data_IF_954514467756
#
_entry.id   IF_954514467756
#
_cell.length_a   1.000
_cell.length_b   1.000
_cell.length_c   1.000
_cell.angle_alpha   90.00
_cell.angle_beta   90.00
_cell.angle_gamma   90.00
#
_symmetry.space_group_name_H-M   'P 1'
#
loop_
_entity.id
_entity.type
_entity.pdbx_description
1 polymer ?
#
# COMPACT_ATOMS: atom_id res chain seq x y z
N UNK A 1 -9.09 -2.20 -15.17
CA UNK A 1 -7.88 -1.90 -14.24
C UNK A 1 -7.31 -3.61 -14.30
N UNK A 2 -5.53 -3.56 -14.58
CA UNK A 2 -5.00 -4.66 -13.96
C UNK A 2 -3.85 -4.62 -13.22
N UNK A 3 -3.13 -5.44 -12.32
CA UNK A 3 -2.02 -5.30 -11.28
C UNK A 3 -1.35 -6.27 -11.36
N UNK A 4 0.05 -5.66 -11.90
CA UNK A 4 1.22 -6.58 -11.26
C UNK A 4 2.11 -6.14 -10.28
N UNK A 5 2.77 -6.93 -9.92
CA UNK A 5 3.31 -6.58 -7.92
C UNK A 5 4.92 -7.34 -8.24
N UNK A 6 5.44 -6.19 -8.35
CA UNK A 6 7.18 -6.51 -7.78
C UNK A 6 7.84 -6.64 -6.19
N UNK A 7 8.08 -7.40 -5.60
CA UNK A 7 8.53 -7.47 -4.55
C UNK A 7 9.84 -7.70 -3.91
N UNK A 8 10.01 -6.84 -2.78
CA UNK A 8 11.27 -6.68 -2.78
C UNK A 8 11.56 -7.17 -0.98
N UNK A 9 12.37 -7.73 -0.43
CA UNK A 9 13.02 -8.41 0.70
C UNK A 9 13.86 -6.94 1.02
N UNK A 10 13.74 -6.63 2.88
CA UNK A 10 14.86 -6.34 3.43
C UNK A 10 15.89 -6.77 4.37
N UNK A 11 17.05 -6.87 3.51
CA UNK A 11 17.90 -7.60 4.45
C UNK A 11 19.61 -6.81 4.01
N UNK A 12 20.65 -7.26 4.89
CA UNK A 12 21.92 -6.51 4.70
C UNK A 12 22.58 -6.68 3.26
N UNK A 13 21.87 -7.63 2.60
CA UNK A 13 21.82 -7.74 0.68
C UNK A 13 21.23 -7.78 -0.43
N UNK A 14 19.83 -7.37 0.54
CA UNK A 14 18.52 -7.17 -0.36
C UNK A 14 17.91 -5.74 -0.08
N UNK A 15 16.95 -5.26 -0.87
CA UNK A 15 17.05 -5.28 -2.60
C UNK A 15 18.19 -4.93 -3.00
N UNK A 16 18.58 -6.41 -3.57
CA UNK A 16 20.03 -5.33 -4.56
C UNK A 16 19.35 -4.61 -5.44
N UNK A 17 20.55 -3.70 -6.30
CA UNK A 17 20.39 -3.03 -7.39
C UNK A 17 19.84 -3.84 -8.91
N UNK A 18 20.55 -4.70 -8.74
CA UNK A 18 20.07 -6.07 -10.07
C UNK A 18 18.03 -6.16 -9.92
N UNK A 19 17.63 -6.40 -8.73
CA UNK A 19 16.61 -7.03 -8.34
C UNK A 19 15.74 -5.47 -8.57
N UNK A 20 16.20 -4.59 -7.80
CA UNK A 20 15.34 -3.14 -7.93
C UNK A 20 14.99 -3.06 -9.22
N UNK A 21 16.62 -2.74 -10.32
CA UNK A 21 16.04 -2.54 -11.92
C UNK A 21 15.03 -3.43 -12.57
N UNK A 22 15.37 -4.86 -12.11
CA UNK A 22 14.63 -5.61 -13.12
C UNK A 22 12.73 -5.58 -12.83
N UNK A 23 12.64 -5.56 -11.41
CA UNK A 23 11.48 -4.96 -11.10
C UNK A 23 10.67 -4.07 -11.51
N UNK A 24 11.59 -3.27 -11.65
CA UNK A 24 11.34 -1.84 -12.27
C UNK A 24 10.84 -1.82 -13.28
N UNK A 25 11.87 -2.58 -14.15
CA UNK A 25 11.86 -2.69 -16.14
C UNK A 25 10.70 -3.56 -15.92
N UNK A 26 10.11 -4.70 -15.37
CA UNK A 26 9.00 -5.14 -15.61
C UNK A 26 7.34 -4.32 -15.41
N UNK A 27 7.82 -3.80 -14.60
CA UNK A 27 6.56 -3.04 -13.92
C UNK A 27 6.05 -1.87 -15.37
N UNK A 28 7.14 -1.59 -16.09
CA UNK A 28 7.17 -0.36 -16.38
C UNK A 28 6.82 -1.36 -17.98
N UNK A 29 7.30 -2.36 -18.38
CA UNK A 29 6.71 -3.04 -19.77
C UNK A 29 5.22 -3.44 -19.27
N UNK A 30 4.96 -3.81 -18.65
CA UNK A 30 3.44 -4.40 -17.80
C UNK A 30 2.83 -3.26 -18.11
N UNK A 31 3.12 -1.96 -17.76
CA UNK A 31 2.32 -0.50 -17.93
C UNK A 31 2.16 0.00 -19.18
N UNK A 32 3.01 0.02 -20.09
CA UNK A 32 3.07 -0.15 -21.46
C UNK A 32 1.96 -1.01 -22.14
N UNK A 33 2.52 -2.59 -22.09
CA UNK A 33 1.02 -3.17 -22.27
C UNK A 33 -0.33 -2.99 -22.02
N UNK A 34 -0.21 -2.50 -20.87
CA UNK A 34 -1.56 -2.62 -20.52
C UNK A 34 -2.60 -1.31 -20.91
N UNK A 35 -1.38 0.07 -20.58
CA UNK A 35 -2.24 0.95 -21.26
C UNK A 35 -2.40 1.29 -22.88
N UNK A 36 -1.41 0.41 -23.65
CA UNK A 36 -2.26 -0.24 -25.34
C UNK A 36 -3.47 -0.27 -24.98
N UNK A 37 -3.88 -1.36 -23.96
CA UNK A 37 -5.02 -2.34 -24.54
C UNK A 37 -6.19 -1.05 -23.60
N UNK A 38 -5.96 0.19 -23.58
CA UNK A 38 -7.06 1.02 -23.23
C UNK A 38 -7.26 0.89 -21.50
N UNK A 39 -6.64 0.20 -20.86
CA UNK A 39 -6.23 -0.06 -19.20
C UNK A 39 -5.56 0.41 -18.54
N UNK A 40 -6.41 0.89 -17.07
CA UNK A 40 -5.49 1.30 -16.73
C UNK A 40 -4.41 0.25 -15.55
N UNK A 41 -2.94 0.31 -15.39
CA UNK A 41 -2.23 -0.46 -14.86
C UNK A 41 -2.15 0.15 -13.32
N UNK A 42 -2.33 -0.76 -12.44
CA UNK A 42 -1.80 -0.63 -11.03
C UNK A 42 -0.36 -1.25 -10.56
N UNK A 43 0.55 -0.34 -10.57
CA UNK A 43 1.69 -0.72 -10.48
C UNK A 43 2.30 -0.88 -8.59
N UNK A 44 1.98 -2.06 -8.18
CA UNK A 44 2.83 -2.56 -7.19
C UNK A 44 4.16 -2.83 -6.61
N UNK A 45 4.58 -1.95 -6.69
CA UNK A 45 6.23 -1.86 -6.08
C UNK A 45 6.57 -2.16 -4.86
N UNK A 46 6.22 -3.28 -4.11
CA UNK A 46 6.02 -3.63 -2.54
C UNK A 46 7.16 -3.88 -1.94
N UNK A 47 7.90 -3.35 -0.58
CA UNK A 47 8.65 -3.47 -0.17
C UNK A 47 8.22 -4.57 1.46
N UNK A 48 8.38 -5.56 1.61
CA UNK A 48 7.81 -6.16 2.41
C UNK A 48 8.58 -5.68 4.20
N UNK A 49 7.47 -6.36 4.85
CA UNK A 49 7.96 -5.81 6.21
C UNK A 49 8.15 -7.07 7.39
N UNK A 50 8.26 -8.13 6.29
CA UNK A 50 8.94 -9.12 7.14
C UNK A 50 10.71 -8.78 7.34
N UNK A 51 10.78 -9.05 8.94
CA UNK A 51 12.49 -9.18 9.63
C UNK A 51 12.27 -7.93 10.64
N UNK A 52 13.32 -7.73 11.06
CA UNK A 52 13.68 -6.60 12.13
C UNK A 52 13.87 -5.23 11.49
N UNK A 53 14.14 -4.78 10.31
CA UNK A 53 14.44 -3.50 10.14
C UNK A 53 13.97 -2.40 10.34
N UNK A 54 14.10 -1.10 10.42
CA UNK A 54 13.62 -0.51 11.39
C UNK A 54 12.88 0.49 10.30
N UNK A 55 11.93 1.10 10.82
CA UNK A 55 11.29 2.19 9.72
C UNK A 55 12.03 3.24 9.11
N UNK A 56 13.37 3.69 9.71
CA UNK A 56 14.07 4.60 8.84
C UNK A 56 14.83 3.67 7.19
N UNK A 57 15.31 2.62 7.47
CA UNK A 57 15.15 1.42 6.82
C UNK A 57 14.19 1.43 5.59
N UNK A 58 13.25 0.76 6.30
CA UNK A 58 11.54 0.37 4.88
C UNK A 58 11.58 1.92 4.20
N UNK A 59 11.98 3.38 4.98
CA UNK A 59 11.88 4.32 4.29
C UNK A 59 12.60 4.81 3.02
N UNK A 60 14.31 4.18 3.14
CA UNK A 60 15.30 4.73 2.49
C UNK A 60 14.80 3.62 1.53
N UNK A 61 14.60 2.55 1.65
CA UNK A 61 14.40 1.21 0.72
C UNK A 61 13.39 1.39 -0.46
N UNK A 62 12.26 1.95 0.01
CA UNK A 62 10.77 1.84 -0.70
C UNK A 62 10.88 3.33 -1.45
N UNK A 63 11.94 4.29 -0.87
CA UNK A 63 11.88 5.64 -1.83
C UNK A 63 13.31 4.91 -2.67
N UNK A 64 13.76 4.82 -2.65
CA UNK A 64 14.82 3.63 -3.60
C UNK A 64 14.38 3.30 -4.98
N UNK A 65 12.88 1.81 -4.22
CA UNK A 65 12.41 1.46 -5.36
C UNK A 65 11.32 1.77 -5.85
N UNK A 66 10.73 2.84 -5.34
CA UNK A 66 9.36 3.54 -6.36
C UNK A 66 10.16 4.99 -7.03
N UNK A 67 11.56 5.20 -7.09
CA UNK A 67 12.02 6.35 -7.49
C UNK A 67 12.47 6.00 -9.28
N UNK A 68 13.35 4.43 -8.29
CA UNK A 68 13.75 3.61 -9.87
C UNK A 68 12.24 3.19 -10.81
N UNK A 69 11.31 2.78 -10.13
CA UNK A 69 10.01 2.47 -11.21
C UNK A 69 9.55 3.44 -11.54
N UNK A 70 9.33 4.70 -11.14
CA UNK A 70 9.15 5.97 -11.99
C UNK A 70 10.19 6.24 -13.01
N UNK A 71 11.58 6.19 -12.82
CA UNK A 71 12.33 6.13 -13.78
C UNK A 71 12.65 5.32 -14.89
N UNK A 72 12.03 4.32 -14.75
CA UNK A 72 11.75 3.10 -16.01
C UNK A 72 10.13 3.39 -16.45
N UNK A 73 9.04 3.62 -15.82
CA UNK A 73 8.21 3.96 -16.36
C UNK A 73 7.77 5.23 -17.16
N UNK A 74 9.21 6.25 -16.74
CA UNK A 74 9.62 7.25 -17.94
C UNK A 74 10.06 7.09 -19.02
N UNK A 75 10.96 5.92 -18.91
CA UNK A 75 11.75 5.14 -20.17
C UNK A 75 10.74 4.82 -21.12
N UNK A 76 9.68 4.41 -20.80
CA UNK A 76 8.85 3.43 -21.07
C UNK A 76 7.42 4.25 -21.93
N UNK A 77 7.97 5.62 -21.71
CA UNK A 77 6.59 6.61 -21.96
C UNK A 77 5.27 6.37 -21.27
N UNK A 78 5.14 6.14 -20.15
CA UNK A 78 3.80 5.49 -19.60
C UNK A 78 3.46 6.93 -19.09
N UNK A 79 2.23 7.14 -19.56
CA UNK A 79 1.23 8.31 -19.20
C UNK A 79 1.13 8.06 -17.38
N UNK A 80 1.69 9.24 -16.74
CA UNK A 80 1.70 8.97 -15.43
C UNK A 80 -0.15 9.19 -14.66
N UNK A 81 -0.36 9.99 -15.33
CA UNK A 81 -1.83 10.24 -15.16
C UNK A 81 -2.67 9.17 -15.42
N UNK A 82 -2.74 8.31 -16.27
CA UNK A 82 -3.29 6.84 -15.91
C UNK A 82 -3.03 5.87 -15.58
N UNK A 83 -2.14 5.78 -14.43
CA UNK A 83 -1.84 4.89 -13.57
C UNK A 83 -2.16 5.02 -11.88
N UNK A 84 -1.94 3.71 -11.24
CA UNK A 84 -2.64 3.56 -9.78
C UNK A 84 -1.18 2.85 -9.31
N UNK A 85 -0.52 3.73 -8.29
CA UNK A 85 0.60 3.32 -7.39
C UNK A 85 -0.15 2.95 -6.40
N UNK A 86 0.14 1.09 -6.17
CA UNK A 86 -0.37 0.57 -4.47
C UNK A 86 1.18 0.05 -4.24
N UNK A 87 1.68 1.08 -3.27
CA UNK A 87 2.54 0.91 -2.19
C UNK A 87 2.81 0.33 -0.55
N UNK A 88 3.47 -0.08 -0.45
CA UNK A 88 3.21 -0.24 1.10
C UNK A 88 3.54 1.14 1.73
N UNK A 89 3.01 1.27 3.42
CA UNK A 89 2.81 1.64 4.15
C UNK A 89 4.69 1.78 4.52
N UNK A 90 5.21 3.25 5.07
CA UNK A 90 6.68 3.24 6.17
C UNK A 90 6.20 2.23 7.05
N UNK A 91 7.11 1.14 7.50
CA UNK A 91 6.97 0.41 9.12
C UNK A 91 8.23 0.06 9.24
N UNK A 92 8.29 -0.26 10.56
CA UNK A 92 9.01 -1.27 10.63
C UNK A 92 9.47 -2.99 10.46
N UNK A 93 9.83 -3.49 10.37
CA UNK A 93 10.21 -5.08 10.38
C UNK A 93 8.84 -5.72 11.68
N UNK A 94 8.40 -6.91 10.85
CA UNK A 94 7.68 -7.42 11.74
C UNK A 94 8.29 -8.05 13.17
N UNK A 95 9.55 -8.47 13.23
CA UNK A 95 10.03 -8.83 14.63
C UNK A 95 11.07 -7.94 14.61
N UNK A 96 10.79 -6.71 14.31
CA UNK A 96 11.96 -5.57 14.58
C UNK A 96 11.26 -5.25 16.44
N UNK A 97 12.14 -4.63 17.17
CA UNK A 97 11.99 -4.37 18.44
C UNK A 97 11.88 -2.75 18.38
N UNK A 98 11.95 -2.34 17.03
CA UNK A 98 11.57 -0.40 17.20
C UNK A 98 10.13 -0.26 16.54
N UNK A 99 9.24 -0.75 17.59
CA UNK A 99 7.89 -0.37 16.42
C UNK A 99 7.78 1.02 16.44
N UNK A 100 6.99 1.85 15.83
CA UNK A 100 6.94 3.08 15.35
C UNK A 100 5.63 3.55 15.40
N UNK A 101 5.10 4.84 16.36
CA UNK A 101 3.20 5.20 16.06
C UNK A 101 3.25 5.40 14.80
N UNK A 102 1.77 5.17 15.34
CA UNK A 102 0.76 5.42 13.60
C UNK A 102 1.07 6.84 12.87
N UNK A 103 0.89 7.83 13.72
CA UNK A 103 1.92 9.31 13.48
C UNK A 103 3.05 9.34 12.54
N UNK A 104 4.07 8.36 13.16
CA UNK A 104 5.21 8.44 12.49
C UNK A 104 5.03 7.61 11.48
N UNK A 105 4.31 6.50 11.23
CA UNK A 105 4.01 5.71 10.03
C UNK A 105 3.34 6.69 9.06
N UNK A 106 2.62 7.52 9.31
CA UNK A 106 1.56 8.49 8.33
C UNK A 106 2.50 9.44 7.52
N UNK A 107 3.76 10.36 8.89
CA UNK A 107 4.80 11.33 8.20
C UNK A 107 5.87 10.50 7.35
N UNK A 108 6.43 9.57 7.62
CA UNK A 108 7.15 8.71 7.13
C UNK A 108 6.67 8.20 5.87
N UNK A 109 5.52 7.80 5.22
CA UNK A 109 4.74 7.81 4.22
C UNK A 109 4.81 8.47 3.42
N UNK A 110 4.03 9.85 3.85
CA UNK A 110 4.08 10.99 3.12
C UNK A 110 5.17 11.37 3.03
N UNK A 111 6.36 11.35 3.44
CA UNK A 111 7.34 11.92 3.05
C UNK A 111 8.00 11.32 2.01
N UNK A 112 8.04 9.66 2.28
CA UNK A 112 8.19 8.79 1.04
C UNK A 112 7.76 9.05 -0.34
N UNK A 113 6.42 9.48 -0.25
CA UNK A 113 5.30 9.83 -1.52
C UNK A 113 5.97 11.32 -2.26
N UNK A 114 6.18 11.98 -1.42
CA UNK A 114 6.40 13.28 -1.89
C UNK A 114 8.05 13.63 -2.70
N UNK A 115 8.69 12.76 -2.05
CA UNK A 115 10.10 12.59 -2.18
C UNK A 115 10.53 11.95 -3.23
N UNK A 116 9.38 10.92 -3.83
CA UNK A 116 9.39 9.77 -4.84
C UNK A 116 8.30 9.43 -5.91
N UNK A 117 7.39 10.28 -5.83
CA UNK A 117 6.09 9.68 -6.79
C UNK A 117 5.94 11.27 -7.60
N UNK A 118 6.21 11.07 -8.76
CA UNK A 118 5.60 12.14 -9.49
C UNK A 118 3.99 12.58 -9.10
N UNK A 119 3.96 13.95 -9.34
CA UNK A 119 2.83 14.75 -9.13
C UNK A 119 1.73 14.78 -10.11
N UNK A 120 2.13 13.88 -11.05
CA UNK A 120 0.72 13.66 -12.83
C UNK A 120 0.39 12.50 -12.02
N UNK A 121 0.77 11.36 -10.92
CA UNK A 121 -0.10 10.00 -10.44
C UNK A 121 -0.88 10.87 -9.74
N UNK A 122 -2.20 10.37 -10.14
CA UNK A 122 -3.93 10.85 -9.36
C UNK A 122 -4.59 10.10 -8.66
N UNK A 123 -3.45 8.76 -8.12
CA UNK A 123 -4.33 7.74 -7.10
C UNK A 123 -3.38 6.77 -6.52
N UNK A 124 -3.60 6.56 -5.40
CA UNK A 124 -2.36 5.57 -4.38
C UNK A 124 -3.20 5.09 -3.56
N UNK A 125 -3.24 3.54 -3.72
CA UNK A 125 -4.13 2.74 -3.40
C UNK A 125 -3.05 1.89 -2.26
N UNK A 126 -2.74 1.95 -0.99
CA UNK A 126 -1.59 1.46 -0.25
C UNK A 126 -2.48 -0.52 0.00
N UNK A 127 -1.43 -1.32 -0.20
CA UNK A 127 -1.37 -2.67 0.54
C UNK A 127 -1.19 -2.39 1.60
N UNK A 128 -1.80 -3.64 2.78
CA UNK A 128 -1.46 -3.52 4.06
C UNK A 128 -0.78 -4.61 4.73
N UNK A 129 0.35 -4.74 3.74
CA UNK A 129 1.16 -5.59 3.71
C UNK A 129 1.44 -6.70 5.72
N UNK A 130 0.72 -7.44 6.01
CA UNK A 130 0.94 -8.11 7.21
C UNK A 130 0.13 -6.87 8.46
N UNK A 131 0.30 -5.95 8.10
CA UNK A 131 -0.70 -5.05 9.25
C UNK A 131 -2.10 -5.87 9.63
N UNK A 132 -2.22 -5.43 10.52
CA UNK A 132 -4.33 -6.06 11.24
C UNK A 132 -4.79 -5.10 10.81
N UNK A 133 -5.77 -5.12 10.17
CA UNK A 133 -7.34 -4.31 10.12
C UNK A 133 -6.95 -3.14 10.84
N UNK A 134 -7.22 -3.53 11.98
CA UNK A 134 -6.94 -2.22 13.09
C UNK A 134 -5.86 -1.24 12.50
N UNK A 135 -4.93 -1.98 12.73
CA UNK A 135 -3.54 -1.00 12.35
C UNK A 135 -3.44 -0.45 11.11
N UNK A 136 -3.89 -0.98 10.26
CA UNK A 136 -3.69 -0.55 8.30
C UNK A 136 -5.25 0.56 8.18
N UNK A 137 -6.24 0.28 8.96
CA UNK A 137 -7.36 1.46 9.02
C UNK A 137 -6.72 2.94 9.93
N UNK A 138 -6.20 3.00 11.02
CA UNK A 138 -5.47 3.61 11.46
C UNK A 138 -4.53 4.77 10.93
N UNK A 139 -3.54 3.64 10.93
CA UNK A 139 -2.61 4.29 9.58
C UNK A 139 -3.20 4.61 8.42
N UNK A 140 -4.03 4.34 7.56
CA UNK A 140 -4.50 5.07 6.39
C UNK A 140 -5.49 6.16 6.35
N UNK A 141 -6.04 6.34 7.96
CA UNK A 141 -6.72 7.16 8.46
C UNK A 141 -5.64 8.56 8.86
N UNK A 142 -4.49 8.76 9.35
CA UNK A 142 -3.78 9.50 9.44
C UNK A 142 -2.72 10.16 8.73
N UNK A 143 -2.57 9.05 7.53
CA UNK A 143 -1.72 9.41 6.37
C UNK A 143 -3.09 10.29 5.15
N UNK A 144 -4.16 10.15 5.57
CA UNK A 144 -4.96 11.41 4.84
C UNK A 144 -5.65 12.31 5.73
N UNK A 145 -5.72 12.22 7.02
CA UNK A 145 -5.82 13.39 7.58
C UNK A 145 -4.11 14.03 7.73
N UNK A 146 -3.23 13.59 7.48
CA UNK A 146 -2.12 14.71 6.91
C UNK A 146 -1.34 14.96 5.97
N UNK A 147 -2.30 14.13 5.22
CA UNK A 147 -2.08 14.36 3.77
C UNK A 147 -2.32 16.15 3.09
N UNK A 148 -1.10 16.99 2.74
CA UNK A 148 -0.88 18.58 2.23
C UNK A 148 -0.55 18.06 0.82
N UNK A 149 -0.79 16.93 0.20
CA UNK A 149 -0.67 17.13 -1.21
C UNK A 149 -1.94 16.65 -2.33
N UNK A 150 -1.83 16.51 -3.51
CA UNK A 150 -3.14 16.39 -4.26
C UNK A 150 -3.38 14.85 -4.18
N UNK A 151 -2.63 13.74 -3.73
CA UNK A 151 -2.72 12.65 -4.31
C UNK A 151 -4.22 12.23 -3.83
N UNK A 152 -5.24 11.32 -4.48
CA UNK A 152 -6.22 10.20 -3.92
C UNK A 152 -5.46 9.22 -3.40
N UNK A 153 -5.52 9.17 -1.69
CA UNK A 153 -5.15 7.98 -0.80
C UNK A 153 -6.12 7.21 -0.61
N UNK A 154 -6.35 5.76 -1.06
CA UNK A 154 -7.45 4.93 -0.61
C UNK A 154 -6.53 3.93 -0.18
N UNK A 155 -7.04 2.54 -0.17
CA UNK A 155 -6.74 1.31 0.20
C UNK A 155 -6.75 0.28 -0.81
N UNK A 156 -6.16 -0.75 -0.98
CA UNK A 156 -6.22 -2.20 -1.64
C UNK A 156 -5.80 -2.95 -0.81
N UNK A 157 -6.76 -3.90 -0.22
CA UNK A 157 -6.50 -4.57 0.92
C UNK A 157 -6.96 -5.95 0.42
N UNK A 158 -6.20 -6.91 0.84
CA UNK A 158 -6.37 -7.96 0.65
C UNK A 158 -6.91 -8.55 2.30
N UNK A 159 -5.99 -9.09 2.81
CA UNK A 159 -5.83 -9.75 4.57
C UNK A 159 -6.75 -8.39 5.22
N UNK A 160 -6.28 -7.51 5.52
CA UNK A 160 -6.75 -6.42 6.07
C UNK A 160 -8.10 -6.18 5.91
N UNK A 161 -8.74 -6.30 4.87
CA UNK A 161 -10.56 -6.55 4.73
C UNK A 161 -11.23 -7.28 4.68
N UNK A 162 -10.44 -9.15 4.38
CA UNK A 162 -11.45 -9.80 4.49
C UNK A 162 -10.84 -10.94 5.79
N UNK A 163 -10.26 -10.54 6.93
CA UNK A 163 -9.80 -11.47 7.72
C UNK A 163 -11.05 -11.92 8.95
N UNK A 164 -11.47 -10.53 9.33
CA UNK A 164 -12.59 -11.28 10.37
C UNK A 164 -13.89 -11.61 9.45
N UNK A 165 -14.61 -10.97 8.37
CA UNK A 165 -15.32 -11.75 7.49
C UNK A 165 -15.00 -13.41 7.22
N UNK A 166 -13.88 -13.91 6.60
CA UNK A 166 -13.37 -15.32 6.70
C UNK A 166 -13.24 -16.02 8.12
N UNK A 167 -12.94 -15.20 9.33
CA UNK A 167 -13.20 -16.18 10.38
C UNK A 167 -14.72 -16.18 10.77
N UNK A 168 -15.64 -15.50 10.75
CA UNK A 168 -16.93 -15.58 10.85
C UNK A 168 -17.30 -16.24 9.86
N UNK A 169 -16.97 -16.46 8.96
CA UNK A 169 -17.73 -17.75 7.77
C UNK A 169 -17.22 -19.02 8.13
N UNK A 170 -15.74 -19.08 8.40
CA UNK A 170 -15.48 -20.73 8.37
C UNK A 170 -16.12 -21.15 9.73
N UNK A 171 -17.05 -20.18 10.60
CA UNK A 171 -17.36 -21.08 12.10
C UNK A 171 -18.71 -20.57 11.57
N UNK A 172 -19.13 -20.44 10.51
CA UNK A 172 -21.08 -19.88 10.69
C UNK A 172 -21.37 -20.02 8.76
N UNK A 173 -20.85 -21.20 8.19
CA UNK A 173 -21.08 -21.13 6.72
C UNK A 173 -22.23 -20.86 6.31
N UNK A 174 -23.72 -21.86 7.00
CA UNK A 174 -24.97 -20.85 6.56
C UNK A 174 -24.85 -19.41 6.28
N UNK A 175 -24.12 -18.71 7.19
CA UNK A 175 -25.14 -17.80 7.97
C UNK A 175 -24.16 -16.51 6.55
N UNK A 176 -24.52 -16.58 5.78
CA UNK A 176 -24.02 -15.20 4.42
C UNK A 176 -24.51 -13.99 5.09
N UNK A 177 -25.97 -14.05 4.95
CA UNK A 177 -26.08 -12.16 5.90
C UNK A 177 -25.15 -11.59 6.85
N UNK A 178 -25.00 -12.72 8.12
CA UNK A 178 -24.12 -12.36 9.36
C UNK A 178 -22.52 -12.05 8.52
N UNK A 179 -21.74 -13.35 7.68
CA UNK A 179 -20.74 -13.05 6.99
C UNK A 179 -20.40 -11.51 6.13
N UNK A 180 -21.32 -11.45 5.13
CA UNK A 180 -21.67 -9.41 4.43
C UNK A 180 -21.77 -8.79 5.86
N UNK A 181 -22.60 -8.51 6.58
CA UNK A 181 -22.31 -7.77 7.35
C UNK A 181 -20.90 -7.26 7.99
N UNK A 182 -20.09 -8.52 8.43
CA UNK A 182 -19.11 -8.91 9.12
C UNK A 182 -17.96 -7.62 7.88
N UNK A 183 -18.23 -8.21 6.42
CA UNK A 183 -17.36 -7.70 5.64
C UNK A 183 -17.97 -6.02 5.36
N UNK A 184 -18.76 -5.31 5.55
CA UNK A 184 -19.31 -4.57 5.50
C UNK A 184 -18.88 -2.97 6.10
N UNK A 185 -18.78 -4.18 7.45
CA UNK A 185 -18.46 -3.18 8.35
C UNK A 185 -17.11 -2.96 8.55
N UNK A 186 -16.35 -3.63 8.06
CA UNK A 186 -14.31 -3.34 7.82
C UNK A 186 -14.70 -2.53 6.05
N UNK A 187 -15.02 -2.94 5.76
CA UNK A 187 -15.23 -2.07 4.38
C UNK A 187 -15.53 -0.21 4.57
N UNK A 188 -16.42 -0.26 5.50
CA UNK A 188 -16.86 1.11 5.74
C UNK A 188 -15.71 2.05 6.34
N UNK A 189 -15.30 0.93 7.53
CA UNK A 189 -14.29 1.34 8.43
C UNK A 189 -12.66 1.93 7.63
N UNK A 190 -12.70 1.14 6.61
CA UNK A 190 -11.73 1.56 5.67
C UNK A 190 -11.65 2.88 4.39
N UNK A 191 -13.34 2.64 4.77
CA UNK A 191 -13.81 3.94 3.47
C UNK A 191 -13.63 5.64 4.33
N UNK A 192 -13.92 5.17 5.38
CA UNK A 192 -13.56 6.04 6.39
C UNK A 192 -12.87 6.60 7.14
N UNK A 193 -11.53 5.51 6.86
CA UNK A 193 -9.86 5.89 7.18
C UNK A 193 -9.53 6.46 5.85
N UNK A 194 -9.85 5.92 4.61
CA UNK A 194 -9.44 6.99 3.47
C UNK A 194 -10.06 8.43 2.87
N UNK A 195 -11.15 8.94 4.24
CA UNK A 195 -11.65 10.07 4.22
C UNK A 195 -11.18 11.06 5.10
N UNK A 196 -10.24 10.27 5.95
CA UNK A 196 -9.29 10.90 7.41
C UNK A 196 -10.69 11.10 8.70
N UNK A 197 -11.93 10.28 8.14
CA UNK A 197 -12.87 10.67 9.29
C UNK A 197 -12.74 8.86 10.32
N UNK A 198 -12.05 7.82 10.26
CA UNK A 198 -12.32 6.92 11.35
C UNK A 198 -11.68 7.35 12.37
N UNK A 199 -11.93 6.92 13.53
CA UNK A 199 -11.76 6.46 14.96
C UNK A 199 -12.24 5.34 15.66
N UNK A 200 -11.26 5.25 16.57
CA UNK A 200 -11.37 3.48 17.50
C UNK A 200 -12.93 2.88 17.77
N UNK A 201 -13.67 4.64 18.20
CA UNK A 201 -14.64 3.96 18.52
C UNK A 201 -16.30 3.30 17.76
N UNK A 202 -15.79 3.50 16.41
CA UNK A 202 -16.61 3.21 15.20
C UNK A 202 -16.39 1.34 15.50
N UNK A 203 -14.82 1.14 15.38
CA UNK A 203 -15.42 0.01 15.87
C UNK A 203 -16.09 -1.05 16.63
N UNK A 204 -16.54 -0.27 17.30
CA UNK A 204 -17.28 -1.07 18.72
C UNK A 204 -19.07 -1.07 18.28
N UNK A 205 -19.23 -0.66 16.93
CA UNK A 205 -20.27 -0.27 16.54
C UNK A 205 -20.82 -1.80 15.18
#
# INVERSE_FOLDING_TARGET
FTKWRGVYNISDKFPSKLSIQSNAHALARYSALVQECGMVPIVEPEVLMDGDHSAETCLKKTSEVIKRCFEELMIHKIDLSGIILKPNMILAGTTSNKKISSEKVAKYTLKCLKESVPLEVPGIAFLSGGQTEIEATENLNLINKYNDTNFIMTYSYGRALQKSALKFWSKNIEDTNGTQEVFNHRANMCTLAAQGKWSADLESK
#
